data_IF_274716149015
#
_entry.id   IF_274716149015
#
_cell.length_a   1.000
_cell.length_b   1.000
_cell.length_c   1.000
_cell.angle_alpha   90.00
_cell.angle_beta   90.00
_cell.angle_gamma   90.00
#
_symmetry.space_group_name_H-M   'P 1'
#
loop_
_entity.id
_entity.type
_entity.pdbx_description
1 polymer ?
#
# COMPACT_ATOMS: atom_id res chain seq x y z
N UNK A 1 -9.29 3.30 7.47
CA UNK A 1 -8.12 3.58 7.07
C UNK A 1 -8.35 4.58 5.09
N UNK A 2 -7.88 5.37 4.96
CA UNK A 2 -7.86 5.88 3.77
C UNK A 2 -7.49 4.82 2.13
N UNK A 3 -6.31 3.88 2.36
CA UNK A 3 -6.09 3.16 1.99
C UNK A 3 -6.60 1.82 1.66
N UNK A 4 -6.93 1.16 0.33
CA UNK A 4 -7.56 -0.50 0.23
C UNK A 4 -6.70 -1.00 -0.19
N UNK A 5 -6.52 -2.69 0.35
CA UNK A 5 -6.02 -3.30 -1.10
C UNK A 5 -6.59 -3.15 -2.45
N UNK A 6 -5.21 -3.43 -3.43
CA UNK A 6 -5.10 -3.05 -4.79
C UNK A 6 -5.20 -1.81 -4.86
N UNK A 7 -5.01 -0.85 -4.35
CA UNK A 7 -4.82 0.72 -4.54
C UNK A 7 -3.18 -0.01 -4.98
N UNK A 8 -3.35 1.50 -6.20
CA UNK A 8 -1.76 1.93 -6.46
C UNK A 8 -1.20 2.69 -6.03
N UNK A 9 0.21 2.71 -5.21
CA UNK A 9 0.77 3.91 -4.67
C UNK A 9 1.94 4.29 -4.73
N UNK A 10 2.36 5.54 -4.96
CA UNK A 10 3.85 5.90 -4.94
C UNK A 10 4.33 5.85 -3.51
N UNK A 11 5.77 5.23 -3.28
CA UNK A 11 6.50 5.54 -1.93
C UNK A 11 7.20 7.07 -1.90
N UNK A 12 6.55 7.70 -1.15
CA UNK A 12 7.14 9.02 -0.61
C UNK A 12 8.30 8.81 0.23
N UNK A 13 8.62 7.96 1.02
CA UNK A 13 9.73 8.19 1.90
C UNK A 13 10.67 6.66 2.10
N UNK A 14 11.70 7.03 2.74
CA UNK A 14 12.23 5.47 2.71
C UNK A 14 13.17 5.08 2.01
N UNK A 15 13.81 3.58 1.81
CA UNK A 15 14.19 3.32 1.31
C UNK A 15 13.49 2.70 -0.07
N UNK A 16 12.56 2.72 -0.54
CA UNK A 16 11.95 2.69 -1.70
C UNK A 16 11.27 3.77 -2.29
N UNK A 17 11.71 4.53 -2.23
CA UNK A 17 11.04 6.31 -2.31
C UNK A 17 11.33 6.31 -3.90
N UNK A 18 10.24 6.71 -4.58
CA UNK A 18 9.97 6.84 -5.79
C UNK A 18 9.51 5.58 -6.57
N UNK A 19 9.48 4.29 -5.62
CA UNK A 19 8.91 3.03 -6.35
C UNK A 19 7.45 2.96 -6.62
N UNK A 20 6.62 2.49 -7.31
CA UNK A 20 5.33 2.54 -7.58
C UNK A 20 5.27 1.02 -7.19
N UNK A 21 3.97 0.66 -6.72
CA UNK A 21 3.12 -0.99 -6.19
C UNK A 21 1.81 -1.29 -6.15
N UNK A 22 1.11 -2.03 -6.30
CA UNK A 22 0.14 -2.27 -5.65
C UNK A 22 0.00 -2.70 -3.86
N UNK A 23 -0.89 -2.11 -3.27
CA UNK A 23 -1.16 -2.63 -1.80
C UNK A 23 -2.29 -4.12 -1.81
N UNK A 24 -0.88 -4.85 -1.36
CA UNK A 24 -1.53 -6.47 -1.18
C UNK A 24 -2.33 -6.53 0.03
N UNK A 25 -1.80 -5.57 1.18
CA UNK A 25 -2.59 -5.88 2.48
C UNK A 25 -2.34 -4.41 3.03
N UNK A 26 -3.32 -4.00 4.44
CA UNK A 26 -3.63 -3.04 4.54
C UNK A 26 -3.65 -3.72 5.85
N UNK A 27 -3.08 -2.91 7.05
CA UNK A 27 -2.94 -3.57 8.74
C UNK A 27 -3.85 -2.47 9.04
N UNK A 28 -4.92 -2.09 9.36
CA UNK A 28 -5.37 -0.84 9.54
C UNK A 28 -4.95 -0.40 11.61
N UNK A 29 -5.08 -1.03 12.34
CA UNK A 29 -4.78 -1.58 13.35
C UNK A 29 -3.24 -0.37 13.55
N UNK A 30 -2.16 -0.93 12.91
CA UNK A 30 -0.90 -0.70 12.85
C UNK A 30 -0.47 0.87 12.42
N UNK A 31 -1.70 0.87 10.95
CA UNK A 31 -1.50 2.41 10.27
C UNK A 31 -0.28 1.76 8.87
N UNK A 32 -0.25 0.73 8.67
CA UNK A 32 0.60 0.44 7.82
C UNK A 32 0.07 -0.42 6.70
N UNK A 33 0.72 -0.40 5.57
CA UNK A 33 0.57 -1.42 4.26
C UNK A 33 1.58 -2.28 3.59
N UNK A 34 0.99 -3.26 3.04
CA UNK A 34 2.33 -4.04 2.66
C UNK A 34 1.95 -3.90 0.96
N UNK A 35 2.71 -3.59 -0.13
CA UNK A 35 2.72 -2.98 -1.20
C UNK A 35 3.81 -4.04 -2.05
N UNK A 36 3.18 -4.59 -2.63
CA UNK A 36 3.71 -5.49 -3.56
C UNK A 36 5.01 -5.34 -4.17
N UNK A 37 6.18 -5.95 -4.11
CA UNK A 37 7.67 -5.38 -4.30
C UNK A 37 8.27 -4.86 -3.71
N UNK A 38 8.01 -3.66 -2.64
CA UNK A 38 8.11 -2.77 -1.83
C UNK A 38 8.83 -3.48 -0.02
N UNK A 39 9.81 -2.65 0.16
CA UNK A 39 10.47 -2.77 1.63
C UNK A 39 10.43 -4.33 1.87
N UNK A 40 11.07 -5.02 0.50
CA UNK A 40 11.54 -6.44 0.72
C UNK A 40 12.41 -7.13 1.59
N UNK A 41 12.48 -7.89 2.94
CA UNK A 41 13.64 -7.91 3.55
C UNK A 41 13.90 -9.57 3.39
N UNK A 42 15.44 -9.72 3.22
CA UNK A 42 15.52 -10.98 3.01
C UNK A 42 16.24 -11.53 4.42
N UNK A 43 15.75 -12.90 5.01
CA UNK A 43 15.78 -13.17 6.21
C UNK A 43 16.16 -14.80 6.13
N UNK A 44 17.52 -14.91 6.75
CA UNK A 44 17.72 -16.24 6.91
C UNK A 44 16.82 -17.48 8.15
N UNK A 45 16.32 -18.55 7.49
CA UNK A 45 15.85 -19.39 8.31
C UNK A 45 16.41 -20.79 8.38
N UNK A 46 16.44 -21.20 10.03
CA UNK A 46 17.11 -22.40 10.21
C UNK A 46 16.29 -23.28 10.03
N UNK A 47 16.81 -24.58 9.72
CA UNK A 47 15.68 -25.73 9.06
C UNK A 47 14.83 -26.23 10.77
N UNK A 48 13.61 -26.31 11.19
CA UNK A 48 13.00 -26.24 12.21
C UNK A 48 12.32 -27.89 12.10
N UNK A 49 12.33 -28.33 11.05
CA UNK A 49 11.82 -29.62 11.01
C UNK A 49 12.75 -30.70 9.67
N UNK A 50 11.94 -31.84 9.56
CA UNK A 50 12.48 -32.42 8.55
C UNK A 50 12.11 -32.13 6.89
N UNK A 51 10.96 -31.50 7.13
CA UNK A 51 10.30 -30.96 5.55
C UNK A 51 10.81 -29.14 5.58
N UNK A 52 11.31 -28.66 6.42
CA UNK A 52 11.52 -27.45 6.31
C UNK A 52 13.50 -27.05 5.95
N UNK A 53 13.06 -25.97 4.61
CA UNK A 53 14.74 -25.94 4.55
C UNK A 53 15.12 -24.52 5.02
N UNK A 54 15.87 -24.19 5.46
CA UNK A 54 16.94 -23.00 5.70
C UNK A 54 17.18 -22.55 4.89
N UNK A 55 17.23 -21.65 4.36
CA UNK A 55 17.85 -19.85 3.28
C UNK A 55 17.29 -19.20 3.48
N UNK A 56 17.48 -18.15 2.76
CA UNK A 56 17.18 -16.82 2.37
C UNK A 56 15.87 -16.29 2.09
N UNK A 57 15.28 -16.19 2.79
CA UNK A 57 13.50 -15.95 2.32
C UNK A 57 13.58 -14.26 1.84
N UNK A 58 12.47 -14.12 1.06
CA UNK A 58 12.57 -12.79 0.56
C UNK A 58 10.64 -12.42 1.00
N UNK A 59 10.70 -11.39 1.85
CA UNK A 59 9.57 -11.38 2.37
C UNK A 59 8.73 -9.57 2.45
N UNK A 60 7.92 -9.49 1.80
CA UNK A 60 7.72 -7.72 1.72
C UNK A 60 7.32 -7.40 3.65
N UNK A 61 7.61 -6.05 3.76
CA UNK A 61 7.11 -5.81 5.09
C UNK A 61 6.34 -4.72 5.12
N UNK A 62 5.59 -4.50 6.24
CA UNK A 62 4.89 -3.41 6.43
C UNK A 62 5.43 -1.61 6.21
N UNK A 63 5.26 -0.61 5.91
CA UNK A 63 5.71 0.38 5.88
C UNK A 63 4.28 0.89 6.04
N UNK A 64 4.90 2.24 7.18
CA UNK A 64 3.64 3.06 7.68
C UNK A 64 2.79 4.10 6.46
N UNK A 65 1.49 4.06 6.72
CA UNK A 65 0.89 4.57 5.43
C UNK A 65 1.23 6.10 5.11
N UNK A 66 1.72 6.91 6.05
CA UNK A 66 2.18 8.08 5.85
C UNK A 66 3.44 8.23 4.64
N UNK A 67 4.06 6.90 4.61
CA UNK A 67 4.95 7.00 3.47
C UNK A 67 4.67 6.96 1.75
N UNK A 68 3.49 6.89 2.21
CA UNK A 68 3.29 6.36 0.32
C UNK A 68 1.69 7.27 -0.08
N UNK A 69 1.88 7.74 -1.27
CA UNK A 69 0.24 8.23 -1.66
C UNK A 69 0.01 7.83 -2.63
N UNK A 70 -1.44 7.62 -2.86
CA UNK A 70 -2.31 7.22 -3.75
C UNK A 70 -2.10 7.57 -5.01
N UNK A 71 -2.13 6.48 -6.16
CA UNK A 71 -2.20 7.05 -7.43
C UNK A 71 -3.34 7.31 -7.64
N UNK A 72 -3.89 8.18 -8.44
CA UNK A 72 -5.24 8.02 -9.28
C UNK A 72 -5.27 7.65 -10.61
N UNK A 73 -5.90 6.47 -10.54
CA UNK A 73 -5.98 5.85 -11.94
C UNK A 73 -6.41 6.67 -13.19
N UNK A 74 -7.63 8.63 -12.85
CA UNK A 74 -7.96 9.12 -13.59
C UNK A 74 -6.87 10.22 -14.15
N UNK A 75 -6.09 10.31 -13.20
CA UNK A 75 -5.04 11.48 -13.77
C UNK A 75 -3.32 10.85 -13.59
N UNK A 76 -3.84 9.80 -12.95
CA UNK A 76 -2.23 9.06 -12.89
C UNK A 76 -0.88 9.47 -12.13
N UNK A 77 -1.70 11.17 -11.19
CA UNK A 77 -0.52 11.32 -10.30
C UNK A 77 -0.89 10.99 -9.04
N UNK A 78 0.32 11.07 -8.27
CA UNK A 78 0.27 10.96 -6.61
C UNK A 78 -0.90 12.13 -5.58
N UNK A 79 -1.48 11.63 -5.23
CA UNK A 79 -2.61 12.61 -4.78
C UNK A 79 -2.96 12.07 -3.06
N UNK A 80 -3.64 12.88 -2.22
CA UNK A 80 -4.21 12.67 -1.08
C UNK A 80 -5.73 12.23 -1.64
N UNK A 81 -6.15 11.42 -0.54
CA UNK A 81 -7.81 10.82 -0.65
C UNK A 81 -8.62 11.60 0.26
N UNK A 82 -9.50 12.12 -0.74
CA UNK A 82 -10.71 12.99 0.31
C UNK A 82 -11.75 12.27 -0.05
N UNK A 83 -12.76 12.59 1.17
CA UNK A 83 -14.08 12.03 0.94
C UNK A 83 -15.39 12.62 1.07
N UNK A 84 -15.93 12.72 -0.02
CA UNK A 84 -17.53 13.39 -0.14
C UNK A 84 -18.84 12.23 0.01
N UNK A 85 -19.66 12.82 0.53
CA UNK A 85 -21.10 12.36 1.09
C UNK A 85 -21.97 12.34 -1.23
N UNK A 86 -22.42 10.74 -1.52
CA UNK A 86 -23.24 10.63 -2.43
C UNK A 86 -24.65 11.34 -2.11
N UNK A 87 -24.97 11.76 -3.45
CA UNK A 87 -26.93 11.25 -3.44
C UNK A 87 -27.65 10.51 -2.71
N UNK A 88 -27.00 9.24 -2.74
CA UNK A 88 -27.46 7.89 -1.92
C UNK A 88 -26.89 7.94 -0.71
N UNK A 89 -26.59 9.09 0.07
CA UNK A 89 -25.77 9.02 1.44
C UNK A 89 -24.65 8.31 2.05
N UNK A 90 -23.81 7.82 0.67
CA UNK A 90 -22.74 6.76 0.83
C UNK A 90 -21.71 7.62 0.97
N UNK A 91 -20.43 7.12 1.84
CA UNK A 91 -19.56 7.63 1.62
C UNK A 91 -18.53 7.59 0.49
N UNK A 92 -17.86 8.54 -0.18
CA UNK A 92 -16.67 8.10 -1.25
C UNK A 92 -15.37 8.58 -1.37
N UNK A 93 -14.59 8.34 -2.02
CA UNK A 93 -13.53 8.83 -2.19
C UNK A 93 -13.18 9.59 -2.74
N UNK A 94 -12.37 9.99 -3.00
CA UNK A 94 -12.08 11.15 -4.56
C UNK A 94 -10.80 11.83 -4.69
N UNK A 95 -10.14 11.90 -5.82
CA UNK A 95 -8.78 12.41 -5.97
C UNK A 95 -8.64 14.00 -5.58
N UNK A 96 -8.15 14.37 -4.40
CA UNK A 96 -8.47 15.74 -4.50
C UNK A 96 -7.49 16.28 -5.68
N UNK A 97 -7.10 16.04 -6.60
CA UNK A 97 -6.21 17.03 -8.08
C UNK A 97 -7.77 16.70 -8.85
N UNK A 98 -7.78 15.91 -9.19
CA UNK A 98 -8.75 15.56 -10.44
C UNK A 98 -10.75 16.01 -10.17
N UNK A 99 -10.50 15.46 -8.86
CA UNK A 99 -11.72 15.12 -8.18
C UNK A 99 -12.68 14.02 -8.99
N UNK A 100 -12.13 13.19 -9.81
CA UNK A 100 -13.23 11.66 -10.00
C UNK A 100 -12.92 10.97 -8.81
N UNK A 101 -13.74 9.97 -8.73
CA UNK A 101 -14.49 8.83 -7.79
C UNK A 101 -13.27 8.08 -7.53
N UNK A 102 -12.93 7.29 -6.53
CA UNK A 102 -12.02 6.51 -6.62
C UNK A 102 -12.79 5.19 -5.85
N UNK A 103 -12.61 4.43 -6.73
CA UNK A 103 -13.21 2.99 -6.10
C UNK A 103 -12.22 1.77 -5.60
#
# INVERSE_FOLDING_TARGET
>A
MRLHSNDNVLVTKGRDRGKQGRIARVLTKQQKVVVEGINVATRHQRPTGAFQQGGMIQKEMPIPVSNVALICQSCMKPTRIAFKRLADGTKARYCSKCEEIIE
#
